data_IF_178642238967
#
_entry.id   IF_178642238967
#
_cell.length_a   1.000
_cell.length_b   1.000
_cell.length_c   1.000
_cell.angle_alpha   90.00
_cell.angle_beta   90.00
_cell.angle_gamma   90.00
#
_symmetry.space_group_name_H-M   'P 1'
#
loop_
_entity.id
_entity.type
_entity.pdbx_description
1 polymer ?
#
# COMPACT_ATOMS: atom_id res chain seq x y z
N UNK A 1 -4.47 15.63 -7.26
CA UNK A 1 -4.24 16.32 -5.63
C UNK A 1 -2.95 16.78 -5.79
N UNK A 2 -2.28 18.04 -5.29
CA UNK A 2 -0.69 18.24 -5.03
C UNK A 2 -0.88 17.80 -3.74
N UNK A 3 0.33 16.35 -3.31
CA UNK A 3 0.46 16.17 -2.10
C UNK A 3 1.90 17.08 -1.79
N UNK A 4 1.99 18.01 -1.04
CA UNK A 4 3.42 18.55 -0.39
C UNK A 4 4.26 17.93 -0.30
N UNK A 5 5.95 17.89 -1.08
CA UNK A 5 6.89 17.01 -0.92
C UNK A 5 7.24 16.89 1.01
N UNK A 6 6.83 17.51 2.17
CA UNK A 6 7.07 17.36 3.52
C UNK A 6 5.96 16.06 3.80
N UNK A 7 4.75 16.05 3.41
CA UNK A 7 3.85 14.92 3.64
C UNK A 7 4.33 13.52 2.22
N UNK A 8 4.54 13.60 1.50
CA UNK A 8 5.55 12.83 0.57
C UNK A 8 6.45 12.63 1.61
N UNK A 9 7.35 12.50 2.00
CA UNK A 9 8.46 12.26 2.26
C UNK A 9 8.38 11.72 3.54
N UNK A 10 7.36 11.93 4.58
CA UNK A 10 6.28 11.00 5.65
C UNK A 10 6.17 10.01 4.95
N UNK A 11 5.25 9.82 3.90
CA UNK A 11 4.60 9.05 3.31
C UNK A 11 6.20 7.79 2.76
N UNK A 12 6.76 7.93 2.63
CA UNK A 12 8.17 7.60 1.73
C UNK A 12 8.75 7.13 3.00
N UNK A 13 9.16 7.25 3.98
CA UNK A 13 9.55 6.76 5.02
C UNK A 13 8.92 5.80 5.71
N UNK A 14 7.76 5.98 5.85
CA UNK A 14 6.41 4.80 6.14
C UNK A 14 6.83 3.26 5.71
N UNK A 15 6.92 3.84 4.08
CA UNK A 15 6.90 2.53 3.12
C UNK A 15 8.19 1.95 3.14
N UNK A 16 8.87 2.90 3.51
CA UNK A 16 10.35 2.24 3.87
C UNK A 16 10.67 1.56 5.59
N UNK A 17 9.47 1.87 6.06
CA UNK A 17 9.68 1.19 7.84
C UNK A 17 8.64 0.09 7.32
N UNK A 18 7.95 0.56 6.97
CA UNK A 18 7.08 -1.24 6.57
C UNK A 18 7.77 -2.67 5.54
N UNK A 19 8.64 -1.96 5.13
CA UNK A 19 9.60 -3.04 3.99
C UNK A 19 10.51 -3.47 4.70
N UNK A 20 11.04 -3.07 5.71
CA UNK A 20 11.74 -3.69 6.65
C UNK A 20 11.53 -4.75 7.58
N UNK A 21 10.05 -4.72 7.54
CA UNK A 21 9.35 -5.91 8.46
C UNK A 21 8.21 -6.97 7.99
N UNK A 22 7.86 -6.26 6.48
CA UNK A 22 6.83 -6.81 6.03
C UNK A 22 7.81 -8.60 5.71
N UNK A 23 8.98 -8.91 5.63
CA UNK A 23 9.53 -10.11 4.66
C UNK A 23 9.01 -10.31 3.48
N UNK A 24 8.36 -11.33 2.90
CA UNK A 24 8.66 -11.67 1.25
C UNK A 24 7.07 -11.34 1.11
N UNK A 25 6.32 -10.95 1.98
CA UNK A 25 4.94 -9.91 1.63
C UNK A 25 5.03 -9.45 0.21
N UNK A 26 4.01 -9.64 -0.48
CA UNK A 26 3.99 -9.53 -2.60
C UNK A 26 2.88 -8.71 -2.37
N UNK A 27 2.17 -9.03 -0.76
CA UNK A 27 0.51 -8.36 -1.54
C UNK A 27 0.35 -6.68 -0.72
N UNK A 28 -0.23 -6.12 -2.21
CA UNK A 28 -0.21 -4.61 -1.95
C UNK A 28 -1.44 -4.12 -1.03
N UNK A 29 -2.17 -4.93 -0.58
CA UNK A 29 -3.54 -4.80 0.22
C UNK A 29 -3.08 -4.35 1.65
N UNK A 30 -2.13 -5.70 2.17
CA UNK A 30 -1.41 -6.37 3.46
C UNK A 30 -0.59 -5.00 3.37
N UNK A 31 0.42 -4.45 2.52
CA UNK A 31 1.54 -3.77 2.62
C UNK A 31 0.71 -2.28 2.95
N UNK A 32 -0.10 -1.80 2.06
CA UNK A 32 -0.54 -0.85 2.34
C UNK A 32 -1.49 -0.35 3.47
N UNK A 33 -2.13 -1.33 4.50
CA UNK A 33 -2.49 -1.31 5.76
C UNK A 33 -1.71 -1.23 6.48
N UNK A 34 -0.69 -1.72 6.66
CA UNK A 34 0.69 -1.62 7.55
C UNK A 34 0.93 -0.15 7.20
N UNK A 35 1.26 0.06 6.22
CA UNK A 35 1.41 2.15 5.73
C UNK A 35 0.41 3.26 6.43
N UNK A 36 -0.74 2.75 6.25
CA UNK A 36 -2.09 3.65 6.70
C UNK A 36 -1.61 3.29 8.37
N UNK A 37 -1.41 2.70 8.83
CA UNK A 37 -1.53 2.38 10.49
C UNK A 37 -0.58 3.05 10.97
N UNK A 38 0.14 3.36 10.66
CA UNK A 38 1.24 4.50 10.74
C UNK A 38 1.46 6.01 10.40
N UNK A 39 0.52 5.94 9.56
CA UNK A 39 0.21 7.55 8.87
C UNK A 39 -0.53 7.82 9.92
N UNK A 40 -0.85 9.74 9.99
CA UNK A 40 -1.84 10.81 10.12
C UNK A 40 -3.48 10.35 9.48
N UNK A 41 -4.26 10.72 9.89
CA UNK A 41 -5.75 10.58 9.01
C UNK A 41 -5.74 11.48 7.71
N UNK A 42 -4.96 12.49 7.79
CA UNK A 42 -5.01 13.36 6.95
C UNK A 42 -4.52 12.96 5.46
N UNK A 43 -3.16 11.98 5.65
CA UNK A 43 -2.75 11.33 4.87
C UNK A 43 -3.10 10.00 4.24
N UNK A 44 -3.74 9.45 5.10
CA UNK A 44 -4.38 8.29 4.57
C UNK A 44 -5.24 8.40 3.24
N UNK A 45 -6.38 10.09 2.89
CA UNK A 45 -6.78 10.08 2.26
C UNK A 45 -6.43 10.30 0.74
N UNK A 46 -4.89 9.74 0.64
CA UNK A 46 -4.34 9.44 -0.32
C UNK A 46 -4.37 8.56 -0.83
N UNK A 47 -5.08 7.50 -0.42
CA UNK A 47 -4.62 5.95 -0.86
C UNK A 47 -6.35 6.08 -1.37
N UNK A 48 -6.12 5.05 -2.45
CA UNK A 48 -7.59 4.74 -2.83
C UNK A 48 -8.57 3.73 -1.78
N UNK A 49 -9.99 4.28 -1.89
CA UNK A 49 -10.66 3.61 -0.89
C UNK A 49 -11.35 2.24 -1.43
N UNK A 50 -11.80 0.98 -0.88
CA UNK A 50 -12.29 -0.31 -1.15
C UNK A 50 -13.52 0.19 -2.75
N UNK A 51 -14.07 -0.12 -3.06
CA UNK A 51 -15.71 -0.01 -3.72
C UNK A 51 -16.24 -0.88 -2.42
N UNK A 52 -17.69 0.10 -2.54
CA UNK A 52 -18.67 -0.28 -1.23
C UNK A 52 -19.63 -1.28 -1.93
N UNK A 53 -19.48 -1.74 -2.57
CA UNK A 53 -20.47 -3.32 -3.20
C UNK A 53 -19.42 -4.19 -3.11
N UNK A 54 -18.57 -4.06 -4.30
CA UNK A 54 -17.57 -5.92 -4.31
C UNK A 54 -16.28 -5.69 -3.68
N UNK A 55 -15.93 -4.84 -2.75
CA UNK A 55 -15.10 -4.56 -1.52
C UNK A 55 -13.69 -4.50 -2.36
N UNK A 56 -13.16 -4.61 -3.78
CA UNK A 56 -12.47 -4.72 -4.16
C UNK A 56 -11.70 -3.19 -4.31
N UNK A 57 -10.12 -3.32 -4.68
CA UNK A 57 -9.64 -1.72 -4.59
C UNK A 57 -8.72 -1.79 -5.86
N UNK A 58 -8.70 -0.32 -6.02
CA UNK A 58 -8.13 -0.07 -7.45
C UNK A 58 -6.46 0.76 -6.81
N UNK A 59 -6.13 0.72 -7.56
CA UNK A 59 -4.48 1.65 -7.76
C UNK A 59 -4.97 2.73 -8.51
N UNK A 60 -4.46 3.82 -7.78
CA UNK A 60 -4.43 5.44 -7.97
C UNK A 60 -2.87 5.78 -8.62
N UNK A 61 -2.48 6.52 -9.39
CA UNK A 61 -1.28 6.79 -9.79
C UNK A 61 -0.33 7.07 -8.94
N UNK A 62 -0.94 7.66 -7.11
CA UNK A 62 0.29 7.59 -6.45
C UNK A 62 0.62 6.47 -5.71
N UNK A 63 -0.51 5.30 -5.79
CA UNK A 63 0.04 4.08 -5.35
C UNK A 63 0.44 3.55 -5.81
N UNK A 64 0.40 3.66 -7.53
CA UNK A 64 1.97 3.20 -8.39
C UNK A 64 3.24 3.36 -8.16
N UNK A 65 3.06 4.68 -7.92
CA UNK A 65 4.38 5.44 -7.58
C UNK A 65 4.91 5.01 -6.34
N UNK A 66 3.97 4.81 -5.25
CA UNK A 66 4.59 3.64 -3.79
C UNK A 66 5.00 2.48 -4.40
N UNK A 67 4.62 2.11 -4.71
CA UNK A 67 4.62 -0.12 -5.42
C UNK A 67 6.26 0.60 -6.17
N UNK A 68 6.05 1.28 -6.67
CA UNK A 68 7.51 1.63 -7.76
C UNK A 68 8.66 1.65 -6.66
N UNK A 69 8.25 2.38 -6.04
CA UNK A 69 9.35 2.81 -4.79
C UNK A 69 9.97 1.43 -3.81
N UNK A 70 8.58 0.93 -3.49
CA UNK A 70 8.75 -0.07 -2.84
C UNK A 70 9.62 -1.37 -3.35
N UNK A 71 9.52 -1.78 -4.62
CA UNK A 71 10.05 -2.75 -5.61
C UNK A 71 12.04 -2.04 -5.61
N UNK A 72 11.72 -0.80 -5.87
CA UNK A 72 13.39 -0.28 -5.61
C UNK A 72 14.07 -0.52 -4.66
N UNK A 73 13.77 -0.29 -3.31
CA UNK A 73 14.07 -0.84 -1.62
C UNK A 73 14.28 -2.03 -1.27
N UNK A 74 13.15 -3.01 -1.96
CA UNK A 74 12.95 -3.90 -1.17
C UNK A 74 13.56 -5.55 -1.98
N UNK A 75 13.28 -5.17 -3.84
CA UNK A 75 13.24 -5.78 -4.62
C UNK A 75 11.51 -6.90 -5.29
N UNK A 76 10.61 -6.15 -4.03
CA UNK A 76 9.91 -6.93 -4.02
C UNK A 76 8.43 -6.48 -4.96
N UNK A 77 8.03 -7.17 -6.04
CA UNK A 77 6.91 -6.75 -6.26
C UNK A 77 5.45 -6.57 -5.78
N UNK A 78 4.81 -6.10 -5.61
CA UNK A 78 3.59 -5.62 -5.01
C UNK A 78 2.63 -5.71 -5.88
N UNK A 79 1.57 -7.28 -5.67
CA UNK A 79 0.63 -7.70 -6.29
C UNK A 79 -0.66 -6.97 -5.87
N UNK A 80 -1.51 -6.24 -6.69
CA UNK A 80 -2.98 -6.32 -6.44
C UNK A 80 -3.69 -6.73 -6.35
N UNK A 81 -3.88 -8.03 -5.69
CA UNK A 81 -5.33 -9.26 -5.67
C UNK A 81 -6.21 -8.73 -5.03
N UNK A 82 -6.67 -9.80 -5.87
CA UNK A 82 -8.85 -9.05 -5.71
C UNK A 82 -9.06 -9.74 -4.56
N UNK A 83 -9.83 -9.80 -3.98
CA UNK A 83 -10.75 -10.13 -2.47
C UNK A 83 -10.89 -11.60 -2.94
N UNK A 84 -10.79 -12.52 -3.32
CA UNK A 84 -10.70 -14.01 -3.77
C UNK A 84 -9.85 -14.60 -3.33
N UNK A 85 -9.23 -13.84 -3.77
CA UNK A 85 -7.51 -14.55 -3.78
C UNK A 85 -6.46 -14.27 -2.48
N UNK A 86 -7.24 -12.88 -1.83
CA UNK A 86 -6.77 -12.83 -0.60
C UNK A 86 -7.24 -13.83 0.41
N UNK A 87 -8.75 -14.39 0.09
CA UNK A 87 -9.15 -15.06 1.13
C UNK A 87 -8.93 -16.32 0.82
N UNK A 88 -8.46 -16.90 0.19
CA UNK A 88 -7.82 -18.40 -0.76
C UNK A 88 -6.48 -18.51 -0.04
N UNK A 89 -5.43 -17.27 0.22
CA UNK A 89 -4.18 -17.12 0.71
C UNK A 89 -4.65 -17.15 2.56
N UNK A 90 -5.57 -16.82 3.05
CA UNK A 90 -5.18 -17.03 4.62
C UNK A 90 -6.47 -18.14 5.02
N UNK A 91 -6.89 -19.15 3.91
CA UNK A 91 -7.55 -20.28 4.40
C UNK A 91 -6.22 -21.49 4.29
N UNK A 92 -5.17 -20.79 4.13
CA UNK A 92 -4.24 -22.33 4.23
C UNK A 92 -3.55 -22.18 6.32
#
# INVERSE_FOLDING_TARGET
MNLNPEDKDRIFEEVRFVSSYTGSCDDWVTVKKEVMKGLPPRLRKNFSTRDPKTKEQSLNNFEKSIINYYKQISGIDLILRTLQERRDLNEI
#
